data_IF_546905895480
#
_entry.id   IF_546905895480
#
_cell.length_a   1.000
_cell.length_b   1.000
_cell.length_c   1.000
_cell.angle_alpha   90.00
_cell.angle_beta   90.00
_cell.angle_gamma   90.00
#
_symmetry.space_group_name_H-M   'P 1'
#
loop_
_entity.id
_entity.type
_entity.pdbx_description
1 polymer ?
#
# COMPACT_ATOMS: atom_id res chain seq x y z
N UNK A 1 22.77 -37.95 -18.28
CA UNK A 1 22.64 -37.46 -16.53
C UNK A 1 22.12 -36.38 -15.83
N UNK A 2 21.25 -36.04 -15.23
CA UNK A 2 20.48 -34.63 -14.76
C UNK A 2 22.05 -33.92 -14.14
N UNK A 3 22.46 -33.25 -14.11
CA UNK A 3 23.15 -32.31 -13.49
C UNK A 3 22.02 -31.61 -11.65
N UNK A 4 22.75 -32.00 -10.86
CA UNK A 4 22.20 -31.53 -9.80
C UNK A 4 22.21 -30.19 -9.52
N UNK A 5 21.56 -29.14 -8.97
CA UNK A 5 21.83 -27.73 -9.10
C UNK A 5 22.43 -27.44 -7.45
N UNK A 6 23.28 -26.65 -7.44
CA UNK A 6 24.22 -26.59 -6.61
C UNK A 6 23.26 -25.76 -5.39
N UNK A 7 23.44 -26.32 -4.04
CA UNK A 7 22.63 -25.98 -3.34
C UNK A 7 23.65 -24.83 -2.65
N UNK A 8 22.80 -23.75 -2.16
CA UNK A 8 22.38 -22.21 -1.79
C UNK A 8 23.11 -22.33 -0.17
N UNK A 9 24.05 -21.20 -0.29
CA UNK A 9 24.78 -21.14 0.96
C UNK A 9 24.22 -19.97 2.45
N UNK A 10 23.06 -21.22 2.27
CA UNK A 10 21.78 -21.02 3.89
C UNK A 10 22.58 -19.38 4.25
N UNK A 11 21.46 -18.99 5.19
CA UNK A 11 21.37 -17.66 5.90
C UNK A 11 22.82 -17.51 6.57
N UNK A 12 23.38 -16.25 6.10
CA UNK A 12 24.56 -15.88 6.68
C UNK A 12 24.40 -14.79 7.78
N UNK A 13 25.03 -14.62 8.30
CA UNK A 13 25.30 -13.55 9.85
C UNK A 13 25.64 -11.92 8.94
N UNK A 14 24.64 -11.08 8.58
CA UNK A 14 25.15 -9.73 8.43
C UNK A 14 25.36 -8.83 9.76
N UNK A 15 26.18 -7.31 9.61
CA UNK A 15 26.44 -6.45 10.27
C UNK A 15 25.31 -6.10 9.93
N UNK A 16 24.51 -4.81 11.14
CA UNK A 16 23.17 -3.98 11.55
C UNK A 16 24.04 -2.64 10.80
N UNK A 17 24.45 -2.54 9.37
CA UNK A 17 24.51 -1.79 8.80
C UNK A 17 23.89 -1.34 7.79
N UNK A 18 23.86 0.01 6.48
CA UNK A 18 23.82 -0.17 5.63
C UNK A 18 24.21 -1.18 4.76
N UNK A 19 23.44 -1.57 4.09
CA UNK A 19 23.91 -2.66 3.03
C UNK A 19 24.65 -1.99 1.80
N UNK A 20 25.82 -1.74 1.52
CA UNK A 20 26.40 -1.24 -0.35
C UNK A 20 25.68 -1.83 -0.94
N UNK A 21 25.87 -2.60 -1.32
CA UNK A 21 25.45 -3.61 -2.29
C UNK A 21 23.60 -3.16 -2.66
N UNK A 22 23.72 -2.39 -4.06
CA UNK A 22 22.11 -2.02 -4.19
C UNK A 22 21.11 -3.02 -4.55
N UNK A 23 21.76 -4.31 -4.74
CA UNK A 23 20.22 -5.63 -5.52
C UNK A 23 20.49 -6.49 -3.98
N UNK A 24 21.60 -6.24 -3.15
CA UNK A 24 21.57 -7.20 -1.86
C UNK A 24 20.55 -6.21 -1.15
N UNK A 25 20.51 -4.85 -0.95
CA UNK A 25 19.49 -4.01 -0.37
C UNK A 25 18.19 -3.86 -0.90
N UNK A 26 17.70 -4.47 -1.88
CA UNK A 26 16.51 -4.32 -2.48
C UNK A 26 16.24 -5.51 -2.40
N UNK A 27 16.60 -6.44 -2.16
CA UNK A 27 16.21 -8.00 -2.12
C UNK A 27 15.93 -8.08 -0.71
N UNK A 28 17.11 -7.42 0.61
CA UNK A 28 17.14 -7.59 1.70
C UNK A 28 15.98 -6.53 2.29
N UNK A 29 15.38 -5.20 1.49
CA UNK A 29 14.07 -4.55 1.91
C UNK A 29 12.82 -5.24 1.88
N UNK A 30 12.71 -5.97 0.61
CA UNK A 30 11.75 -6.61 0.75
C UNK A 30 11.29 -8.10 1.56
N UNK A 31 12.62 -8.76 1.49
CA UNK A 31 11.98 -9.73 2.62
C UNK A 31 11.64 -9.34 4.17
N UNK A 32 12.46 -8.21 4.42
CA UNK A 32 12.25 -7.52 6.12
C UNK A 32 10.80 -7.17 5.94
N UNK A 33 10.46 -6.31 5.10
CA UNK A 33 9.49 -5.86 5.07
C UNK A 33 8.36 -6.85 4.70
N UNK A 34 8.54 -7.31 4.15
CA UNK A 34 7.42 -8.59 3.98
C UNK A 34 7.38 -9.47 5.50
N UNK A 35 8.68 -10.10 6.19
CA UNK A 35 8.89 -10.84 7.93
C UNK A 35 8.45 -10.03 8.96
N UNK A 36 8.91 -8.56 8.43
CA UNK A 36 7.93 -7.62 9.42
C UNK A 36 6.52 -7.38 9.58
N UNK A 37 5.90 -7.07 8.38
CA UNK A 37 5.00 -6.96 8.60
C UNK A 37 3.48 -8.68 8.97
N UNK A 38 4.33 -9.47 8.80
CA UNK A 38 3.91 -10.99 8.94
C UNK A 38 4.20 -10.56 10.78
N UNK A 39 5.09 -10.16 11.09
CA UNK A 39 5.43 -10.16 12.55
C UNK A 39 4.28 -9.38 13.27
N UNK A 40 4.19 -8.24 12.58
CA UNK A 40 2.83 -7.29 12.95
C UNK A 40 2.06 -8.25 13.32
N UNK A 41 1.37 -8.49 12.16
CA UNK A 41 -0.10 -9.50 11.94
C UNK A 41 0.12 -10.19 13.19
N UNK A 42 0.93 -10.90 13.17
CA UNK A 42 0.72 -12.41 14.59
C UNK A 42 0.53 -11.80 15.79
N UNK A 43 1.01 -10.65 15.97
CA UNK A 43 1.59 -9.74 17.36
C UNK A 43 0.00 -9.69 17.36
N UNK A 44 -0.50 -8.64 16.29
CA UNK A 44 -1.57 -8.25 16.70
C UNK A 44 -2.69 -8.78 16.90
N UNK A 45 -3.23 -10.41 16.37
CA UNK A 45 -3.32 -11.61 16.62
C UNK A 45 -3.36 -11.95 18.15
N UNK A 46 -2.44 -12.05 18.46
CA UNK A 46 -1.86 -12.86 19.53
C UNK A 46 -2.20 -12.19 21.18
N UNK A 47 -2.00 -10.65 20.74
CA UNK A 47 -2.01 -10.08 21.81
C UNK A 47 -2.96 -8.75 21.90
N UNK A 48 -3.96 -8.96 21.02
CA UNK A 48 -5.40 -7.93 20.96
C UNK A 48 -4.87 -6.41 20.95
N UNK A 49 -3.62 -6.28 19.76
CA UNK A 49 -3.46 -5.32 19.95
C UNK A 49 -3.48 -4.03 18.84
N UNK A 50 -3.48 -3.21 17.89
CA UNK A 50 -3.37 -2.19 17.31
C UNK A 50 -2.07 -1.39 16.96
N UNK A 51 -1.47 -2.24 16.00
CA UNK A 51 -0.47 -1.19 15.16
C UNK A 51 -0.17 -1.11 14.26
N UNK A 52 0.51 0.46 13.44
CA UNK A 52 0.88 0.62 12.60
C UNK A 52 2.10 0.39 12.46
N UNK A 53 2.70 0.46 11.30
CA UNK A 53 4.24 0.39 10.61
C UNK A 53 3.90 1.18 8.85
N UNK A 54 4.68 2.25 8.76
CA UNK A 54 4.99 2.87 7.67
C UNK A 54 6.61 2.46 6.89
N UNK A 55 6.73 2.46 6.45
CA UNK A 55 8.16 2.27 5.20
C UNK A 55 8.74 2.81 4.18
N UNK A 56 9.14 3.42 3.96
CA UNK A 56 9.53 4.39 2.32
C UNK A 56 10.33 3.32 2.13
N UNK A 57 10.21 2.63 0.62
CA UNK A 57 11.78 2.09 -0.12
C UNK A 57 12.62 3.33 -0.55
N UNK A 58 13.91 2.85 -1.00
CA UNK A 58 14.93 3.56 -1.28
C UNK A 58 14.43 4.60 -2.61
N UNK A 59 13.17 4.05 -3.12
CA UNK A 59 13.05 4.75 -4.34
C UNK A 59 11.69 5.54 -3.76
N UNK A 60 11.47 6.12 -2.68
CA UNK A 60 10.26 6.59 -2.26
C UNK A 60 8.95 6.39 -2.27
N UNK A 61 8.61 5.02 -2.76
CA UNK A 61 7.38 4.06 -2.37
C UNK A 61 7.35 3.93 -1.18
N UNK A 62 5.65 4.37 -1.03
CA UNK A 62 5.44 4.23 0.37
C UNK A 62 4.48 2.50 0.62
N UNK A 63 4.88 1.95 1.82
CA UNK A 63 4.46 0.42 2.25
C UNK A 63 3.83 0.71 3.42
N UNK A 64 2.71 0.43 3.83
CA UNK A 64 2.01 0.78 5.56
C UNK A 64 1.25 -1.00 5.34
N UNK A 65 1.20 -1.03 6.98
CA UNK A 65 0.53 -1.77 7.69
C UNK A 65 -0.31 -1.39 8.80
N UNK A 66 -1.28 -2.19 9.05
CA UNK A 66 -2.83 -1.06 9.71
C UNK A 66 -3.19 0.25 9.00
N UNK A 67 -3.36 0.63 8.01
CA UNK A 67 -3.93 1.33 7.49
C UNK A 67 -5.22 1.86 8.51
N UNK A 68 -6.36 1.64 8.87
CA UNK A 68 -7.34 1.93 10.18
C UNK A 68 -6.41 2.61 11.42
N UNK A 69 -5.25 2.02 11.60
CA UNK A 69 -4.61 2.63 12.83
C UNK A 69 -3.93 3.83 12.59
N UNK A 70 -3.47 4.11 11.46
CA UNK A 70 -2.62 5.34 11.18
C UNK A 70 -3.89 6.08 10.90
N UNK A 71 -5.32 5.86 9.79
CA UNK A 71 -6.05 6.27 9.82
C UNK A 71 -6.99 7.39 10.81
N UNK A 72 -7.13 6.76 11.72
CA UNK A 72 -7.15 7.08 13.03
C UNK A 72 -6.13 8.30 13.60
N UNK A 73 -5.45 7.70 13.37
CA UNK A 73 -3.88 8.68 14.11
C UNK A 73 -4.02 10.08 13.46
N UNK A 74 -4.59 9.84 11.96
CA UNK A 74 -4.57 11.27 11.35
C UNK A 74 -5.54 12.05 11.41
N UNK A 75 -6.49 11.33 11.36
CA UNK A 75 -7.68 12.26 11.88
C UNK A 75 -7.74 11.98 13.41
N UNK A 76 -7.22 11.45 14.59
CA UNK A 76 -7.21 11.99 15.76
C UNK A 76 -6.13 13.66 15.78
N UNK A 77 -4.95 13.39 15.26
CA UNK A 77 -4.04 14.83 14.88
C UNK A 77 -5.30 15.90 14.59
N UNK A 78 -6.01 15.70 13.15
CA UNK A 78 -6.93 16.94 12.44
C UNK A 78 -7.99 17.16 13.17
N UNK A 79 -8.54 16.32 14.37
CA UNK A 79 -9.62 16.36 14.93
C UNK A 79 -8.84 16.77 16.23
N UNK A 80 -7.83 16.74 16.84
CA UNK A 80 -7.31 18.06 18.18
C UNK A 80 -6.82 19.10 17.53
N UNK A 81 -6.59 19.53 15.99
CA UNK A 81 -6.79 20.80 15.29
C UNK A 81 -8.02 21.08 15.69
N UNK A 82 -8.89 20.72 15.30
CA UNK A 82 -10.74 20.89 14.90
C UNK A 82 -11.39 20.79 16.36
N UNK A 83 -10.95 20.16 17.59
CA UNK A 83 -11.81 20.13 18.72
C UNK A 83 -11.61 21.17 19.37
N UNK A 84 -10.94 22.51 18.96
CA UNK A 84 -11.85 23.35 19.15
C UNK A 84 -13.31 23.76 18.86
N UNK A 85 -13.93 22.66 17.88
CA UNK A 85 -14.94 22.75 17.49
C UNK A 85 -15.58 21.31 17.25
N UNK A 86 -16.33 20.46 18.19
CA UNK A 86 -17.41 19.82 18.14
C UNK A 86 -17.12 18.42 18.07
N UNK A 87 -17.34 17.48 19.12
CA UNK A 87 -17.24 16.19 19.03
C UNK A 87 -18.60 15.82 18.63
N UNK A 88 -18.40 14.70 18.33
CA UNK A 88 -19.53 13.19 18.00
C UNK A 88 -18.79 11.91 17.34
N UNK A 89 -18.57 10.56 18.04
CA UNK A 89 -19.25 9.52 18.16
C UNK A 89 -19.66 9.18 17.06
N UNK A 90 -19.50 7.60 16.24
CA UNK A 90 -19.32 5.81 16.82
C UNK A 90 -18.70 5.34 15.97
N UNK A 91 -18.23 4.07 16.13
CA UNK A 91 -18.68 2.87 15.56
C UNK A 91 -17.55 1.96 14.80
N UNK A 92 -16.85 0.86 15.16
CA UNK A 92 -15.79 0.40 14.84
C UNK A 92 -16.96 -0.91 13.90
N UNK A 93 -16.29 -0.88 12.89
CA UNK A 93 -15.76 -2.79 12.07
C UNK A 93 -14.33 -2.94 11.58
N UNK A 94 -14.36 -3.94 11.57
CA UNK A 94 -12.92 -4.88 11.26
C UNK A 94 -12.67 -4.43 10.03
N UNK A 95 -11.86 -4.39 9.03
CA UNK A 95 -11.24 -4.94 7.92
C UNK A 95 -9.36 -4.69 8.14
N UNK A 96 -8.91 -6.01 8.18
CA UNK A 96 -7.34 -6.24 7.72
C UNK A 96 -6.99 -5.50 6.40
N UNK A 97 -6.33 -4.76 6.29
CA UNK A 97 -5.67 -4.02 4.75
C UNK A 97 -4.22 -3.92 4.91
N UNK A 98 -3.84 -4.98 3.99
CA UNK A 98 -2.24 -4.54 3.02
C UNK A 98 -2.66 -4.20 1.99
N UNK A 99 -2.66 -2.73 1.73
CA UNK A 99 -2.25 -1.79 0.57
C UNK A 99 -0.99 -1.93 -0.08
N UNK A 100 -1.08 -2.83 -0.99
CA UNK A 100 0.11 -3.05 -1.62
C UNK A 100 -0.15 -2.04 -2.86
N UNK A 101 0.36 -0.61 -2.96
CA UNK A 101 0.19 0.12 -4.25
C UNK A 101 1.19 -0.29 -5.29
N UNK A 102 0.66 -0.42 -6.13
CA UNK A 102 1.36 -1.19 -7.34
C UNK A 102 0.86 -0.24 -8.43
N UNK A 103 2.51 0.49 -8.41
CA UNK A 103 3.00 0.85 -10.16
C UNK A 103 4.29 -0.02 -10.42
N UNK A 104 4.20 -0.33 -11.94
CA UNK A 104 5.03 -1.43 -12.41
C UNK A 104 6.31 -1.50 -12.38
N UNK A 105 6.99 -2.59 -12.53
CA UNK A 105 7.18 -3.26 -13.96
C UNK A 105 7.53 -4.54 -13.71
N UNK A 106 7.76 -5.64 -13.70
CA UNK A 106 8.09 -7.29 -14.69
C UNK A 106 9.51 -7.39 -14.60
N UNK A 107 10.19 -8.47 -13.78
CA UNK A 107 10.77 -9.66 -14.33
C UNK A 107 11.32 -10.50 -13.51
N UNK A 108 11.15 -12.26 -13.73
CA UNK A 108 11.53 -12.73 -13.10
C UNK A 108 11.40 -14.11 -11.90
N UNK A 109 10.08 -14.66 -12.57
CA UNK A 109 9.71 -16.28 -13.03
C UNK A 109 9.92 -16.65 -10.80
N UNK A 110 8.48 -17.32 -11.00
CA UNK A 110 8.01 -18.97 -10.65
C UNK A 110 8.61 -19.22 -9.15
N UNK A 111 7.55 -19.52 -8.20
CA UNK A 111 7.34 -20.73 -7.66
C UNK A 111 5.87 -20.28 -6.77
N UNK A 112 4.76 -21.08 -6.34
CA UNK A 112 3.73 -21.58 -6.44
C UNK A 112 2.58 -20.26 -6.52
N UNK A 113 1.73 -20.97 -7.36
CA UNK A 113 0.12 -21.06 -7.50
C UNK A 113 -0.60 -22.03 -6.16
N UNK A 114 -1.01 -20.88 -5.05
CA UNK A 114 -2.33 -21.12 -4.75
C UNK A 114 -2.11 -20.38 -3.08
N UNK A 115 -3.06 -19.43 -3.38
CA UNK A 115 -4.14 -19.08 -2.83
C UNK A 115 -4.25 -17.47 -3.03
N UNK A 116 -5.50 -17.65 -3.93
CA UNK A 116 -5.94 -16.95 -4.87
C UNK A 116 -7.59 -16.96 -3.92
N UNK A 117 -8.07 -16.17 -3.06
CA UNK A 117 -9.57 -15.95 -2.73
C UNK A 117 -9.54 -15.06 -1.95
N UNK A 118 -10.14 -14.01 -2.21
CA UNK A 118 -10.93 -12.64 -1.50
C UNK A 118 -10.00 -11.53 -0.93
N UNK A 119 -9.51 -11.02 -2.09
CA UNK A 119 -9.39 -9.95 -2.02
C UNK A 119 -9.61 -9.03 -3.59
N UNK A 120 -11.21 -9.17 -3.59
CA UNK A 120 -11.32 -8.19 -4.59
C UNK A 120 -11.31 -6.88 -4.42
N UNK A 121 -10.43 -6.42 -5.25
CA UNK A 121 -10.80 -4.91 -5.51
C UNK A 121 -11.79 -4.57 -6.26
N UNK A 122 -12.94 -3.70 -5.82
CA UNK A 122 -13.89 -3.81 -6.82
C UNK A 122 -13.77 -3.35 -8.30
N UNK A 123 -12.76 -2.15 -8.67
CA UNK A 123 -12.43 -2.31 -10.19
C UNK A 123 -11.95 -3.04 -10.80
N UNK A 124 -11.72 -4.60 -10.50
CA UNK A 124 -11.23 -6.02 -10.86
C UNK A 124 -12.19 -6.42 -11.28
N UNK A 125 -13.48 -6.31 -10.41
CA UNK A 125 -14.50 -7.17 -10.69
C UNK A 125 -15.06 -6.67 -12.32
N UNK A 126 -15.65 -7.95 -13.11
CA UNK A 126 -15.88 -8.22 -14.29
C UNK A 126 -17.30 -7.50 -14.10
N UNK A 127 -17.15 -6.27 -15.64
CA UNK A 127 -18.52 -5.66 -15.13
C UNK A 127 -19.89 -6.34 -15.95
N UNK A 128 -19.30 -7.64 -16.27
CA UNK A 128 -20.57 -8.51 -17.28
C UNK A 128 -21.54 -8.84 -15.89
N UNK A 129 -20.79 -8.94 -14.61
CA UNK A 129 -21.66 -9.81 -13.27
C UNK A 129 -22.01 -8.65 -12.53
N UNK A 130 -22.07 -7.47 -12.84
CA UNK A 130 -22.70 -6.06 -11.70
C UNK A 130 -24.25 -6.15 -12.24
N UNK A 131 -25.12 -6.00 -10.90
CA UNK A 131 -26.24 -5.74 -10.78
C UNK A 131 -26.75 -3.90 -11.31
N UNK A 132 -27.75 -4.05 -11.53
CA UNK A 132 -28.20 -2.11 -12.14
C UNK A 132 -27.49 -1.22 -11.25
N UNK A 133 -28.12 -1.36 -9.99
CA UNK A 133 -27.91 -0.49 -8.84
C UNK A 133 -26.09 -0.31 -8.96
N UNK A 134 -25.05 -1.89 -8.86
CA UNK A 134 -23.43 -1.63 -8.66
C UNK A 134 -23.46 -0.96 -9.40
N UNK A 135 -23.78 -1.24 -10.92
CA UNK A 135 -23.34 -0.34 -12.06
C UNK A 135 -23.24 1.39 -12.43
N UNK A 136 -24.53 1.33 -11.25
CA UNK A 136 -24.81 2.78 -11.39
C UNK A 136 -23.82 3.86 -10.11
N UNK A 137 -23.38 2.91 -9.29
CA UNK A 137 -22.45 3.23 -8.17
C UNK A 137 -21.13 3.17 -8.87
N UNK A 138 -20.52 2.13 -9.50
CA UNK A 138 -19.63 2.22 -10.41
C UNK A 138 -19.10 2.90 -11.05
N UNK A 139 -20.24 3.55 -12.10
CA UNK A 139 -20.22 4.79 -13.13
C UNK A 139 -20.18 5.85 -12.02
N UNK A 140 -20.59 6.12 -11.27
CA UNK A 140 -20.72 7.43 -10.16
C UNK A 140 -19.05 7.49 -9.57
N UNK A 141 -18.70 6.62 -9.26
CA UNK A 141 -17.19 6.17 -9.05
C UNK A 141 -16.22 6.41 -9.96
N UNK A 142 -16.30 6.31 -11.29
CA UNK A 142 -15.19 6.27 -12.01
C UNK A 142 -15.61 7.81 -12.29
N UNK A 143 -16.56 8.58 -12.71
CA UNK A 143 -17.06 9.94 -12.73
C UNK A 143 -16.38 10.49 -11.75
N UNK A 144 -16.30 10.59 -10.83
CA UNK A 144 -15.80 11.45 -9.66
C UNK A 144 -14.11 10.96 -9.77
N UNK A 145 -13.54 9.87 -10.16
CA UNK A 145 -12.41 9.73 -10.67
C UNK A 145 -11.94 10.29 -11.49
N UNK A 146 -12.80 10.06 -12.68
CA UNK A 146 -12.30 11.48 -13.98
C UNK A 146 -12.10 12.69 -13.22
N UNK A 147 -12.84 13.11 -12.91
CA UNK A 147 -12.83 14.59 -12.30
C UNK A 147 -11.52 14.96 -11.67
N UNK A 148 -11.35 14.15 -10.40
CA UNK A 148 -10.23 14.18 -9.46
C UNK A 148 -8.72 14.32 -10.47
N UNK A 149 -8.65 13.63 -11.41
CA UNK A 149 -7.21 13.28 -12.39
C UNK A 149 -7.58 14.91 -13.35
N UNK A 150 -8.76 15.07 -13.67
CA UNK A 150 -8.37 16.35 -14.86
C UNK A 150 -8.39 17.59 -13.45
N UNK A 151 -8.57 17.69 -12.90
CA UNK A 151 -8.66 18.54 -11.52
C UNK A 151 -7.12 18.76 -11.66
N UNK A 152 -6.42 17.79 -11.20
CA UNK A 152 -5.19 17.22 -11.00
C UNK A 152 -4.25 17.73 -11.82
N UNK A 153 -4.29 17.23 -13.06
CA UNK A 153 -4.07 17.90 -14.44
C UNK A 153 -3.72 19.20 -14.65
N UNK A 154 -5.22 20.12 -14.59
CA UNK A 154 -5.07 21.60 -14.72
C UNK A 154 -4.42 21.81 -13.41
N UNK A 155 -3.86 21.85 -12.13
CA UNK A 155 -3.37 22.45 -11.12
C UNK A 155 -1.84 21.93 -11.80
N UNK A 156 -1.35 21.11 -12.42
CA UNK A 156 -0.21 21.13 -12.73
C UNK A 156 0.37 21.82 -13.71
N UNK A 157 -0.50 21.80 -14.97
CA UNK A 157 -0.82 22.76 -15.87
C UNK A 157 -0.46 24.17 -15.62
N UNK A 158 -1.05 24.45 -14.71
CA UNK A 158 -1.06 26.39 -14.14
C UNK A 158 -0.16 26.50 -13.43
N UNK A 159 0.66 25.53 -12.54
CA UNK A 159 1.86 25.71 -12.29
C UNK A 159 3.29 26.15 -12.85
N UNK A 160 2.89 24.89 -14.06
CA UNK A 160 3.71 25.35 -15.33
C UNK A 160 4.08 26.37 -16.18
N UNK A 161 3.01 27.45 -16.55
CA UNK A 161 2.70 28.32 -16.93
C UNK A 161 2.88 29.39 -16.10
N UNK A 162 2.30 30.09 -15.02
CA UNK A 162 2.94 30.59 -13.77
C UNK A 162 4.55 31.07 -13.55
N UNK A 163 4.96 29.60 -14.08
CA UNK A 163 6.90 29.76 -13.97
C UNK A 163 7.24 30.55 -15.18
N UNK A 164 6.45 30.59 -16.22
CA UNK A 164 7.37 31.40 -17.69
C UNK A 164 6.84 32.99 -17.40
N UNK A 165 5.58 33.34 -16.78
CA UNK A 165 5.31 34.71 -17.12
C UNK A 165 6.45 35.80 -16.38
N UNK A 166 7.41 35.10 -15.51
CA UNK A 166 7.85 36.18 -14.70
C UNK A 166 9.87 35.97 -15.29
N UNK A 167 9.91 35.80 -16.33
CA UNK A 167 11.34 35.73 -17.28
C UNK A 167 10.59 36.36 -18.69
#
# INVERSE_FOLDING_TARGET
MPKKKPKGTGRKKIEIKRIENNSSRKVAFSKRRKGMFKKASELCRLCDTEIAIIVFSPKGRLYSFGDHVIDKFIEDEIVSDIHSSSSSKEAIKENDCVTELTGEEKSEEEDMHKEQTELEFWWEQSIEDLNMEELEKYKSCLEELRSNVAMKVEEMVMRRTCEKDFL
#
